data_IF_183606653536
#
_entry.id   IF_183606653536
#
_cell.length_a   1.000
_cell.length_b   1.000
_cell.length_c   1.000
_cell.angle_alpha   90.00
_cell.angle_beta   90.00
_cell.angle_gamma   90.00
#
_symmetry.space_group_name_H-M   'P 1'
#
loop_
_entity.id
_entity.type
_entity.pdbx_description
1 polymer ?
#
# COMPACT_ATOMS: atom_id res chain seq x y z
N UNK A 1 -6.46 -1.54 -24.86
CA UNK A 1 -6.30 -1.32 -23.00
C UNK A 1 -6.59 -2.48 -22.10
N UNK A 2 -5.76 -2.00 -21.40
CA UNK A 2 -5.26 -3.81 -20.07
C UNK A 2 -5.72 -2.92 -19.17
N UNK A 3 -6.20 -3.91 -18.49
CA UNK A 3 -7.07 -3.75 -16.85
C UNK A 3 -6.19 -5.07 -15.98
N UNK A 4 -6.21 -4.07 -14.83
CA UNK A 4 -6.12 -4.85 -13.86
C UNK A 4 -7.23 -4.36 -12.61
N UNK A 5 -7.59 -5.75 -11.36
CA UNK A 5 -8.57 -5.48 -10.92
C UNK A 5 -7.54 -6.48 -9.73
N UNK A 6 -8.12 -5.74 -8.54
CA UNK A 6 -8.31 -6.25 -6.89
C UNK A 6 -9.28 -6.80 -6.25
N UNK A 7 -8.96 -7.66 -5.84
CA UNK A 7 -10.39 -8.81 -5.22
C UNK A 7 -10.33 -8.64 -3.61
N UNK A 8 -11.15 -8.39 -2.80
CA UNK A 8 -11.08 -7.83 -1.01
C UNK A 8 -12.34 -8.92 -1.01
N UNK A 9 -12.91 -9.54 -0.02
CA UNK A 9 -13.43 -9.81 0.53
C UNK A 9 -13.51 -9.71 1.91
N UNK A 10 -15.37 -9.57 2.06
CA UNK A 10 -15.25 -9.88 4.21
C UNK A 10 -16.63 -10.20 3.98
N UNK A 11 -16.92 -11.15 4.87
CA UNK A 11 -17.71 -12.38 4.61
C UNK A 11 -18.42 -12.26 3.47
N UNK A 12 -19.60 -12.21 3.27
CA UNK A 12 -20.23 -12.52 2.06
C UNK A 12 -20.01 -11.38 1.33
N UNK A 13 -19.56 -10.12 1.91
CA UNK A 13 -19.51 -8.94 0.61
C UNK A 13 -17.92 -9.09 0.29
N UNK A 14 -18.08 -8.26 -1.49
CA UNK A 14 -16.86 -8.49 -2.35
C UNK A 14 -16.67 -7.19 -3.21
N UNK A 15 -15.58 -6.90 -3.31
CA UNK A 15 -15.29 -5.77 -4.20
C UNK A 15 -14.07 -5.78 -4.59
N UNK A 16 -14.36 -5.21 -6.08
CA UNK A 16 -13.78 -5.58 -7.61
C UNK A 16 -13.08 -3.93 -7.98
N UNK A 17 -12.29 -3.50 -7.24
CA UNK A 17 -11.51 -2.10 -8.04
C UNK A 17 -10.96 -2.52 -8.87
N UNK A 18 -10.94 -1.91 -10.67
CA UNK A 18 -10.15 -1.78 -11.46
C UNK A 18 -9.67 -0.56 -11.72
N UNK A 19 -8.35 -1.08 -12.53
CA UNK A 19 -7.61 0.32 -12.86
C UNK A 19 -7.19 -0.20 -14.50
N UNK A 20 -7.71 1.14 -14.81
CA UNK A 20 -7.10 1.02 -16.72
C UNK A 20 -6.16 1.71 -17.05
N UNK A 21 -5.05 1.32 -18.30
CA UNK A 21 -4.06 2.25 -17.96
C UNK A 21 -4.13 2.34 -19.54
N UNK A 22 -3.83 3.12 -20.59
CA UNK A 22 -3.56 3.29 -21.57
C UNK A 22 -1.79 3.37 -21.61
N UNK A 23 -0.76 3.31 -20.64
CA UNK A 23 0.56 2.74 -20.82
C UNK A 23 0.27 1.51 -21.29
N UNK A 24 1.39 1.17 -22.07
CA UNK A 24 1.41 -0.28 -23.07
C UNK A 24 2.60 -1.43 -21.21
N UNK A 25 2.47 -0.75 -20.35
CA UNK A 25 2.90 -1.10 -19.20
C UNK A 25 2.81 -2.52 -18.99
N UNK A 26 1.35 -2.73 -18.91
CA UNK A 26 0.56 -4.07 -18.88
C UNK A 26 -0.12 -5.15 -20.05
N UNK A 27 1.52 -4.83 -21.28
CA UNK A 27 1.57 -5.85 -22.48
C UNK A 27 2.55 -6.84 -22.03
N UNK A 28 3.46 -6.25 -21.41
CA UNK A 28 4.66 -6.92 -20.87
C UNK A 28 4.49 -7.14 -19.14
N UNK A 29 3.61 -8.38 -18.41
CA UNK A 29 4.03 -8.22 -17.08
C UNK A 29 4.91 -8.90 -16.93
N UNK A 30 5.71 -8.60 -16.26
CA UNK A 30 7.22 -8.91 -15.65
C UNK A 30 7.03 -8.78 -14.01
N UNK A 31 7.69 -9.85 -13.54
CA UNK A 31 7.86 -10.45 -11.49
C UNK A 31 7.96 -9.06 -10.93
N UNK A 32 8.54 -7.98 -11.48
CA UNK A 32 8.80 -6.71 -10.93
C UNK A 32 7.42 -5.62 -10.99
N UNK A 33 6.93 -5.59 -12.07
CA UNK A 33 5.45 -4.79 -12.04
C UNK A 33 4.38 -5.86 -11.25
N UNK A 34 3.90 -7.35 -11.52
CA UNK A 34 3.40 -7.74 -10.34
C UNK A 34 3.49 -7.30 -8.96
N UNK A 35 5.19 -7.47 -8.58
CA UNK A 35 5.45 -6.83 -7.16
C UNK A 35 4.68 -5.67 -6.95
N UNK A 36 4.73 -4.79 -8.31
CA UNK A 36 4.34 -3.49 -7.77
C UNK A 36 2.61 -3.33 -7.64
N UNK A 37 1.87 -3.81 -8.79
CA UNK A 37 0.25 -4.09 -8.54
C UNK A 37 -0.16 -4.82 -7.27
N UNK A 38 0.85 -5.61 -6.95
CA UNK A 38 0.79 -6.24 -5.01
C UNK A 38 0.40 -5.20 -4.57
N UNK A 39 1.57 -4.43 -4.11
CA UNK A 39 1.55 -3.15 -3.40
C UNK A 39 0.80 -2.63 -3.71
N UNK A 40 0.37 -1.79 -4.28
CA UNK A 40 -0.79 -1.12 -4.64
C UNK A 40 -1.89 -1.44 -4.30
N UNK A 41 -2.30 -3.22 -4.41
CA UNK A 41 -3.40 -3.36 -3.87
C UNK A 41 -3.33 -3.36 -2.20
N UNK A 42 -2.47 -3.74 -1.81
CA UNK A 42 -2.49 -3.53 -0.62
C UNK A 42 -2.68 -2.22 -0.26
N UNK A 43 -2.11 -0.78 -0.75
CA UNK A 43 -2.27 0.33 -0.42
C UNK A 43 -3.64 0.73 -0.36
N UNK A 44 -4.56 -0.18 -1.43
CA UNK A 44 -6.34 0.16 -1.90
C UNK A 44 -6.93 -0.58 -0.33
N UNK A 45 -5.96 -1.43 0.06
CA UNK A 45 -6.77 -2.52 1.04
C UNK A 45 -7.41 -2.03 1.94
N UNK A 46 -6.79 -0.78 2.48
CA UNK A 46 -7.30 -0.04 3.98
C UNK A 46 -8.11 0.41 3.46
N UNK A 47 -9.07 0.81 2.29
CA UNK A 47 -10.07 1.68 2.24
C UNK A 47 -11.21 0.63 2.63
N UNK A 48 -10.89 -1.03 1.95
CA UNK A 48 -12.32 -1.76 2.62
C UNK A 48 -12.37 -2.36 3.52
N UNK A 49 -10.72 -2.47 4.31
CA UNK A 49 -11.18 -2.31 5.69
C UNK A 49 -11.97 -1.98 6.64
N UNK A 50 -11.59 -0.24 6.19
CA UNK A 50 -12.75 0.60 6.88
C UNK A 50 -14.18 0.24 6.99
N UNK A 51 -14.64 -0.98 5.69
CA UNK A 51 -15.99 -1.28 6.26
C UNK A 51 -16.54 -1.84 7.50
N UNK A 52 -15.87 -2.70 7.78
CA UNK A 52 -16.33 -3.39 9.37
C UNK A 52 -14.48 -3.50 10.16
N UNK A 53 -13.68 -3.04 9.93
CA UNK A 53 -12.27 -2.90 10.69
C UNK A 53 -11.98 -4.59 11.46
N UNK A 54 -11.55 -5.22 10.45
CA UNK A 54 -11.83 -6.95 10.46
C UNK A 54 -10.17 -6.92 11.48
N UNK A 55 -10.46 -7.37 12.69
CA UNK A 55 -9.16 -7.54 13.48
C UNK A 55 -7.82 -8.15 12.51
N UNK A 56 -8.62 -9.37 11.60
CA UNK A 56 -7.32 -9.98 11.05
C UNK A 56 -7.46 -9.67 9.55
N UNK A 57 -6.88 -9.62 8.68
CA UNK A 57 -6.64 -9.29 7.09
C UNK A 57 -5.68 -10.63 6.73
N UNK A 58 -6.09 -11.39 6.09
CA UNK A 58 -5.63 -12.52 4.87
C UNK A 58 -4.96 -12.15 3.90
N UNK A 59 -4.05 -11.94 3.36
CA UNK A 59 -3.60 -11.87 2.13
C UNK A 59 -3.07 -13.19 1.37
N UNK A 60 -4.10 -13.68 0.04
CA UNK A 60 -3.70 -14.69 -0.62
C UNK A 60 -2.95 -14.17 -1.67
N UNK A 61 -3.07 -13.17 -2.36
CA UNK A 61 -2.32 -12.86 -3.62
C UNK A 61 -0.75 -12.93 -3.71
N UNK A 62 -0.54 -12.45 -3.00
CA UNK A 62 1.47 -12.31 -2.43
C UNK A 62 1.74 -12.88 -1.23
N UNK A 63 3.18 -12.86 -1.23
CA UNK A 63 4.10 -13.28 0.00
C UNK A 63 4.51 -11.48 0.47
N UNK A 64 4.53 -11.70 2.15
CA UNK A 64 4.78 -10.78 2.56
C UNK A 64 6.04 -11.06 3.76
N UNK A 65 7.04 -10.96 3.91
CA UNK A 65 7.85 -11.11 4.84
C UNK A 65 7.31 -10.64 6.65
N UNK A 66 8.08 -11.06 7.88
CA UNK A 66 7.46 -9.97 9.12
C UNK A 66 7.92 -8.92 8.48
N UNK A 67 8.86 -8.03 8.21
CA UNK A 67 9.01 -6.82 8.29
C UNK A 67 8.36 -5.93 7.49
N UNK A 68 7.61 -6.99 6.13
CA UNK A 68 6.48 -5.31 5.08
C UNK A 68 4.95 -6.04 6.06
N UNK A 69 4.96 -7.30 6.65
CA UNK A 69 3.91 -7.08 7.44
C UNK A 69 3.99 -6.16 8.62
N UNK A 70 4.92 -5.94 9.22
CA UNK A 70 4.82 -4.65 10.52
C UNK A 70 5.06 -3.26 9.66
N UNK A 71 5.23 -3.41 8.36
CA UNK A 71 5.96 -1.81 7.90
C UNK A 71 4.30 -1.60 7.38
N UNK A 72 4.06 -2.60 6.66
CA UNK A 72 2.09 -2.43 6.22
C UNK A 72 1.49 -1.91 7.68
N UNK A 73 1.16 -2.72 8.29
CA UNK A 73 0.56 -2.58 9.94
C UNK A 73 0.60 -1.01 10.44
N UNK A 74 2.32 -0.55 10.21
CA UNK A 74 2.52 0.43 11.11
C UNK A 74 2.21 1.80 9.78
N UNK A 75 1.96 2.12 8.55
CA UNK A 75 1.33 2.57 7.66
C UNK A 75 -0.03 2.89 7.91
N UNK A 76 -1.22 1.63 8.01
CA UNK A 76 -2.60 1.35 8.20
C UNK A 76 -2.37 2.84 9.51
N UNK A 77 -1.65 1.75 10.82
CA UNK A 77 -2.24 2.49 11.89
C UNK A 77 -2.28 4.05 11.64
N UNK A 78 -0.90 4.39 11.43
CA UNK A 78 -0.49 5.98 11.43
C UNK A 78 -1.72 6.96 10.53
N UNK A 79 -1.94 5.90 9.25
CA UNK A 79 -2.63 6.61 8.36
C UNK A 79 -4.45 6.63 8.42
N UNK A 80 -4.26 6.31 9.34
CA UNK A 80 -5.85 5.69 10.16
C UNK A 80 -6.26 6.64 11.22
N UNK A 81 -5.70 7.22 11.43
CA UNK A 81 -5.62 8.43 13.26
C UNK A 81 -6.58 9.15 13.02
N UNK A 82 -7.24 9.93 11.62
CA UNK A 82 -8.53 10.46 11.49
C UNK A 82 -9.62 9.70 11.51
N UNK A 83 -9.26 8.92 10.96
CA UNK A 83 -10.76 7.73 10.93
C UNK A 83 -10.69 7.16 12.46
N UNK A 84 -10.03 6.91 13.08
CA UNK A 84 -9.87 6.25 14.35
C UNK A 84 -10.68 7.47 15.42
N UNK A 85 -10.25 8.59 15.53
CA UNK A 85 -10.80 9.43 16.13
C UNK A 85 -12.36 10.09 15.80
N UNK A 86 -12.56 10.19 14.52
CA UNK A 86 -14.07 10.25 13.90
C UNK A 86 -15.52 9.41 14.41
N UNK A 87 -14.87 8.17 14.26
CA UNK A 87 -15.58 6.89 14.81
C UNK A 87 -15.38 7.00 16.05
N UNK A 88 -14.86 7.46 16.79
CA UNK A 88 -14.18 6.94 18.54
C UNK A 88 -14.11 5.61 18.54
N UNK A 89 -12.97 5.34 17.49
CA UNK A 89 -12.27 3.79 17.97
C UNK A 89 -11.23 4.02 18.51
N UNK A 90 -11.30 3.58 19.94
CA UNK A 90 -9.96 3.22 20.59
C UNK A 90 -9.20 1.92 20.23
N UNK A 91 -7.98 2.82 19.23
CA UNK A 91 -7.32 1.35 18.43
C UNK A 91 -6.30 1.30 18.76
N UNK A 92 -5.73 0.12 19.28
CA UNK A 92 -4.10 0.45 19.69
C UNK A 92 -3.43 -0.32 18.67
N UNK A 93 -2.17 0.14 18.85
CA UNK A 93 -1.33 -0.53 17.72
C UNK A 93 -1.02 -2.11 17.61
N UNK A 94 -0.90 -2.94 18.54
CA UNK A 94 -0.72 -4.16 18.68
C UNK A 94 -2.24 -5.20 18.53
N UNK A 95 -3.03 -4.38 18.88
CA UNK A 95 -4.73 -5.45 18.52
C UNK A 95 -5.30 -5.04 17.20
N UNK A 96 -5.36 -3.69 16.93
CA UNK A 96 -6.31 -3.45 16.02
C UNK A 96 -6.22 -3.80 14.62
N UNK A 97 -5.22 -4.98 14.40
CA UNK A 97 -5.11 -5.84 12.83
C UNK A 97 -3.98 -6.42 12.73
N UNK A 98 -4.40 -7.73 12.46
CA UNK A 98 -3.35 -8.58 12.07
C UNK A 98 -3.26 -8.95 10.62
N UNK A 99 -1.88 -8.48 10.04
CA UNK A 99 -1.80 -9.39 8.69
C UNK A 99 -0.82 -10.82 8.58
N UNK A 100 -1.83 -11.52 7.71
CA UNK A 100 -1.71 -13.24 7.63
C UNK A 100 -1.47 -13.52 6.03
N UNK A 101 -0.56 -13.39 5.64
CA UNK A 101 -0.29 -13.40 4.20
C UNK A 101 -0.14 -14.69 4.01
N UNK A 102 -0.65 -15.76 2.76
CA UNK A 102 -0.45 -17.15 2.83
C UNK A 102 0.88 -17.47 2.15
N UNK A 103 1.47 -18.23 2.78
CA UNK A 103 2.85 -17.97 2.15
C UNK A 103 2.81 -19.82 0.87
N UNK A 104 1.88 -19.87 0.21
CA UNK A 104 1.63 -20.60 -0.54
C UNK A 104 2.79 -20.81 -1.76
N UNK A 105 3.98 -20.81 -1.78
CA UNK A 105 5.02 -20.59 -2.53
C UNK A 105 5.01 -19.32 -3.37
N UNK A 106 4.59 -18.47 -2.97
CA UNK A 106 4.68 -17.36 -3.89
C UNK A 106 5.44 -16.62 -3.60
N UNK A 107 6.44 -16.24 -5.44
CA UNK A 107 8.02 -15.54 -5.12
C UNK A 107 7.62 -14.20 -4.01
N UNK A 108 8.65 -14.64 -3.20
CA UNK A 108 9.24 -13.01 -3.03
C UNK A 108 10.22 -12.55 -3.93
N UNK A 109 10.18 -11.18 -3.91
CA UNK A 109 10.34 -10.41 -4.79
C UNK A 109 11.66 -9.48 -3.89
N UNK A 110 12.81 -9.73 -4.02
CA UNK A 110 13.81 -8.87 -3.96
C UNK A 110 14.06 -8.22 -4.53
N UNK A 111 14.38 -6.65 -4.40
CA UNK A 111 14.91 -5.66 -5.63
C UNK A 111 16.18 -5.36 -4.83
N UNK A 112 17.36 -6.26 -5.67
CA UNK A 112 18.51 -6.07 -5.12
C UNK A 112 19.35 -4.98 -5.97
N UNK A 113 18.75 -3.77 -6.74
CA UNK A 113 19.37 -2.93 -7.07
C UNK A 113 19.38 -0.87 -5.75
N UNK A 114 20.49 -1.03 -5.71
CA UNK A 114 20.60 0.20 -5.01
C UNK A 114 20.29 1.24 -5.72
N UNK A 115 19.47 2.31 -5.04
CA UNK A 115 18.73 3.37 -5.54
C UNK A 115 19.18 4.32 -5.30
N UNK A 116 19.57 5.66 -5.47
CA UNK A 116 20.53 6.74 -5.04
C UNK A 116 19.56 7.82 -5.40
N UNK A 117 19.46 8.61 -4.14
CA UNK A 117 18.74 9.96 -4.34
C UNK A 117 17.26 10.12 -3.20
N UNK A 118 16.33 10.67 -3.56
CA UNK A 118 15.38 11.12 -2.42
C UNK A 118 14.41 11.19 -3.46
N UNK A 119 13.20 10.96 -2.44
CA UNK A 119 11.70 10.33 -3.61
C UNK A 119 10.95 11.39 -2.46
N UNK A 120 10.71 12.76 -3.33
CA UNK A 120 9.47 13.71 -2.24
C UNK A 120 8.22 13.84 -2.90
N UNK A 121 7.40 13.17 -2.55
CA UNK A 121 5.98 12.94 -2.76
C UNK A 121 5.14 14.43 -2.76
N UNK A 122 4.89 14.77 -4.13
CA UNK A 122 3.91 15.79 -4.57
C UNK A 122 2.39 15.60 -4.38
N UNK A 123 1.80 15.61 -3.50
CA UNK A 123 0.67 15.31 -3.36
C UNK A 123 -0.51 16.64 -3.82
N UNK A 124 -0.04 17.90 -4.35
CA UNK A 124 -0.53 19.23 -4.80
C UNK A 124 -1.26 19.91 -3.62
N UNK A 125 -1.22 19.39 -2.56
CA UNK A 125 -1.67 20.37 -1.17
C UNK A 125 -0.57 21.28 -1.03
N UNK A 126 -0.88 22.21 -0.28
CA UNK A 126 -0.09 23.66 0.34
C UNK A 126 1.41 22.92 0.89
N UNK A 127 1.11 21.52 1.85
CA UNK A 127 2.19 21.15 2.37
C UNK A 127 3.68 20.65 1.61
N UNK A 128 2.93 19.78 0.23
CA UNK A 128 3.96 19.38 -0.87
C UNK A 128 4.50 20.76 -1.07
N UNK A 129 3.99 21.71 -1.30
CA UNK A 129 4.64 22.61 -2.09
C UNK A 129 5.69 23.65 -0.79
N UNK A 130 5.18 23.47 0.22
CA UNK A 130 6.30 24.41 1.09
C UNK A 130 7.42 22.90 1.05
N UNK A 131 7.17 21.52 1.38
CA UNK A 131 8.51 21.06 1.92
C UNK A 131 9.31 21.07 0.40
N UNK A 132 8.68 21.15 -0.75
CA UNK A 132 9.95 21.25 -2.11
C UNK A 132 10.36 22.60 -1.74
N UNK A 133 9.96 23.87 -1.49
CA UNK A 133 10.62 24.92 -1.47
C UNK A 133 11.57 24.72 0.04
N UNK A 134 11.17 24.50 0.46
CA UNK A 134 12.31 23.93 1.83
C UNK A 134 13.53 23.17 1.66
N UNK A 135 13.14 21.97 0.69
CA UNK A 135 14.17 21.22 0.16
C UNK A 135 15.20 21.80 -1.22
N UNK A 136 14.93 22.85 -1.79
CA UNK A 136 15.23 23.61 -2.88
C UNK A 136 16.60 24.18 -2.50
N UNK A 137 16.97 24.32 -1.36
CA UNK A 137 18.30 24.49 -0.67
C UNK A 137 19.41 23.49 -0.60
N UNK A 138 18.76 22.57 -0.58
CA UNK A 138 20.16 21.24 -0.84
C UNK A 138 19.94 20.85 -2.15
N UNK A 139 19.09 21.29 -3.52
CA UNK A 139 19.34 20.76 -4.36
C UNK A 139 21.09 20.67 -5.01
N UNK A 140 21.50 21.48 -4.72
CA UNK A 140 23.06 22.37 -5.58
C UNK A 140 23.81 21.70 -4.13
N UNK A 141 23.50 21.12 -3.02
CA UNK A 141 24.97 20.05 -2.28
C UNK A 141 25.07 18.51 -2.62
N UNK A 142 24.27 18.14 -3.61
CA UNK A 142 24.34 16.85 -3.84
C UNK A 142 24.73 16.79 -5.33
#
# INVERSE_FOLDING_TARGET
MTEYSFIFSIDDYHFYPSWKTESGLLKNVTPFLEYIIFNLGMAELVSYWKCACPPVVKVKCGSLDEKQCLWWKKLYFNGLGEFFYRNNIDADFDSFMQIVPDDNGKRKYSCEREVGGYLVAVGGGKDSVVSLELLRKYHDET
#
